data_IF_644971497778
#
_entry.id   IF_644971497778
#
_cell.length_a   1.000
_cell.length_b   1.000
_cell.length_c   1.000
_cell.angle_alpha   90.00
_cell.angle_beta   90.00
_cell.angle_gamma   90.00
#
_symmetry.space_group_name_H-M   'P 1'
#
loop_
_entity.id
_entity.type
_entity.pdbx_description
1 polymer ?
#
# COMPACT_ATOMS: atom_id res chain seq x y z
N UNK A 1 -21.83 -13.56 2.92
CA UNK A 1 -21.02 -14.11 1.89
C UNK A 1 -19.78 -14.32 2.66
N UNK A 2 -18.98 -15.31 2.97
CA UNK A 2 -17.43 -15.33 3.63
C UNK A 2 -16.35 -14.15 2.96
N UNK A 3 -15.87 -13.31 4.18
CA UNK A 3 -14.84 -12.77 3.16
C UNK A 3 -13.97 -13.19 2.63
N UNK A 4 -13.20 -12.83 1.24
CA UNK A 4 -12.03 -13.62 0.57
C UNK A 4 -10.99 -13.69 1.41
N UNK A 5 -10.13 -14.52 1.96
CA UNK A 5 -9.48 -14.87 2.73
C UNK A 5 -8.20 -15.74 2.14
N UNK A 6 -7.28 -15.13 2.62
CA UNK A 6 -5.69 -15.41 2.01
C UNK A 6 -4.92 -15.53 2.63
N UNK A 7 -3.52 -16.40 2.51
CA UNK A 7 -2.43 -16.41 3.81
C UNK A 7 -1.38 -15.75 3.29
N UNK A 8 -0.97 -14.66 3.21
CA UNK A 8 0.58 -14.31 3.18
C UNK A 8 1.63 -14.66 4.01
N UNK A 9 1.92 -15.07 3.81
CA UNK A 9 3.19 -15.56 5.22
C UNK A 9 2.76 -15.77 6.77
N UNK A 10 2.89 -14.31 7.10
CA UNK A 10 2.77 -14.65 8.67
C UNK A 10 1.25 -13.90 8.74
N UNK A 11 0.67 -13.51 7.76
CA UNK A 11 0.13 -11.90 7.95
C UNK A 11 -1.37 -12.80 7.12
N UNK A 12 -2.35 -12.76 7.56
CA UNK A 12 -4.22 -12.93 7.01
C UNK A 12 -4.33 -12.20 6.26
N UNK A 13 -5.00 -11.98 5.41
CA UNK A 13 -6.06 -10.86 4.49
C UNK A 13 -6.84 -11.03 4.37
N UNK A 14 -7.73 -10.35 4.29
CA UNK A 14 -9.01 -10.67 4.20
C UNK A 14 -9.67 -9.60 3.72
N UNK A 15 -10.37 -9.86 2.70
CA UNK A 15 -11.15 -8.65 1.70
C UNK A 15 -12.95 -8.81 1.76
N UNK A 16 -13.73 -7.83 1.47
CA UNK A 16 -15.19 -8.08 1.45
C UNK A 16 -15.26 -9.09 0.25
N UNK A 17 -15.68 -10.02 0.08
CA UNK A 17 -16.51 -10.51 -0.83
C UNK A 17 -16.99 -10.15 -2.15
N UNK A 18 -17.71 -9.22 -2.00
CA UNK A 18 -18.10 -7.96 -2.85
C UNK A 18 -17.64 -7.00 -2.95
N UNK A 19 -17.09 -6.29 -4.01
CA UNK A 19 -15.92 -5.14 -4.35
C UNK A 19 -16.79 -4.00 -3.67
N UNK A 20 -16.26 -2.94 -3.76
CA UNK A 20 -17.07 -1.40 -3.38
C UNK A 20 -16.92 -1.01 -4.63
N UNK A 21 -16.31 -1.02 -5.49
CA UNK A 21 -16.79 -0.58 -7.11
C UNK A 21 -16.67 -1.79 -7.96
N UNK A 22 -17.89 -2.45 -9.09
CA UNK A 22 -17.82 -3.66 -9.13
C UNK A 22 -17.65 -3.10 -11.11
N UNK A 23 -16.31 -3.67 -11.91
CA UNK A 23 -16.40 -3.52 -13.03
C UNK A 23 -16.24 -1.97 -13.82
N UNK A 24 -15.80 -1.56 -13.32
CA UNK A 24 -15.34 0.28 -13.23
C UNK A 24 -14.24 0.71 -14.83
N UNK A 25 -14.41 1.26 -15.65
CA UNK A 25 -13.56 1.44 -16.11
C UNK A 25 -12.14 1.97 -15.74
N UNK A 26 -10.61 1.79 -16.28
CA UNK A 26 -9.42 2.42 -15.24
C UNK A 26 -9.21 3.53 -15.31
N UNK A 27 -9.69 4.27 -16.86
CA UNK A 27 -10.04 5.62 -16.54
C UNK A 27 -10.30 6.53 -15.59
N UNK A 28 -11.73 5.76 -15.19
CA UNK A 28 -12.52 6.36 -14.36
C UNK A 28 -11.91 6.12 -12.68
N UNK A 29 -11.28 4.64 -12.33
CA UNK A 29 -10.61 4.59 -11.33
C UNK A 29 -9.28 5.58 -11.16
N UNK A 30 -8.51 6.29 -12.23
CA UNK A 30 -7.44 6.74 -11.95
C UNK A 30 -8.09 8.30 -11.76
N UNK A 31 -9.12 8.51 -12.38
CA UNK A 31 -9.85 9.92 -12.01
C UNK A 31 -10.26 9.84 -10.68
N UNK A 32 -11.19 9.00 -10.24
CA UNK A 32 -11.71 9.07 -9.15
C UNK A 32 -10.89 9.17 -7.92
N UNK A 33 -9.75 8.31 -7.88
CA UNK A 33 -8.71 8.23 -6.72
C UNK A 33 -7.54 8.96 -6.90
N UNK A 34 -7.54 9.88 -7.89
CA UNK A 34 -6.34 11.06 -8.41
C UNK A 34 -4.85 10.51 -9.10
N UNK A 35 -5.52 9.35 -9.17
CA UNK A 35 -3.97 8.67 -10.09
C UNK A 35 -3.43 8.44 -11.63
N UNK A 36 -3.15 9.47 -11.65
CA UNK A 36 -2.82 10.18 -13.42
C UNK A 36 -1.96 8.83 -13.79
N UNK A 37 -1.12 8.21 -13.35
CA UNK A 37 0.14 7.50 -13.95
C UNK A 37 -0.70 5.95 -14.05
N UNK A 38 -2.06 5.53 -13.44
CA UNK A 38 -2.33 4.00 -12.74
C UNK A 38 -2.29 3.33 -14.18
N UNK A 39 -2.41 3.67 -15.40
CA UNK A 39 -2.50 2.98 -16.45
C UNK A 39 -0.91 2.77 -16.95
N UNK A 40 -0.12 3.37 -16.62
CA UNK A 40 1.51 3.44 -16.83
C UNK A 40 2.17 2.13 -15.96
N UNK A 41 1.35 2.22 -14.65
CA UNK A 41 1.61 1.83 -13.68
C UNK A 41 1.25 0.20 -13.56
N UNK A 42 0.21 -0.01 -14.22
CA UNK A 42 -0.35 -1.27 -14.69
C UNK A 42 0.49 -1.78 -15.51
N UNK A 43 0.78 -1.14 -16.66
CA UNK A 43 1.32 -1.42 -17.99
C UNK A 43 3.01 -2.09 -17.25
N UNK A 44 3.83 -0.89 -16.51
CA UNK A 44 4.66 -1.81 -15.80
C UNK A 44 4.83 -2.77 -15.14
N UNK A 45 3.72 -2.99 -14.46
CA UNK A 45 3.70 -4.29 -13.41
C UNK A 45 3.30 -5.80 -14.36
N UNK A 46 2.50 -5.52 -15.37
CA UNK A 46 2.28 -6.83 -16.26
C UNK A 46 3.65 -6.91 -17.21
N UNK A 47 4.45 -6.14 -17.67
CA UNK A 47 5.49 -6.23 -18.36
C UNK A 47 7.01 -6.97 -17.49
N UNK A 48 6.70 -5.95 -16.28
CA UNK A 48 7.91 -6.21 -15.61
C UNK A 48 7.30 -8.23 -14.85
N UNK A 49 6.21 -8.70 -14.78
CA UNK A 49 5.65 -9.75 -14.34
C UNK A 49 5.68 -10.96 -15.65
N UNK A 50 6.18 -10.33 -16.74
CA UNK A 50 6.18 -11.03 -17.97
C UNK A 50 6.21 -12.82 -17.76
N UNK A 51 5.70 -13.53 -18.28
CA UNK A 51 6.33 -15.20 -17.97
C UNK A 51 6.56 -15.63 -16.75
N UNK A 52 6.85 -14.92 -15.55
CA UNK A 52 7.11 -15.87 -14.49
C UNK A 52 6.52 -15.20 -13.85
N UNK A 53 5.11 -15.43 -13.41
CA UNK A 53 4.93 -14.88 -11.86
C UNK A 53 5.57 -15.01 -10.93
N UNK A 54 6.49 -14.70 -10.77
CA UNK A 54 6.94 -14.07 -9.14
C UNK A 54 6.00 -13.56 -8.70
N UNK A 55 5.06 -14.05 -7.71
CA UNK A 55 4.10 -13.25 -6.66
C UNK A 55 4.99 -12.04 -5.82
N UNK A 56 5.96 -11.37 -6.53
CA UNK A 56 6.86 -10.64 -5.40
C UNK A 56 7.43 -9.31 -6.53
N UNK A 57 6.99 -8.62 -6.59
CA UNK A 57 7.19 -7.25 -7.09
C UNK A 57 7.98 -6.22 -6.04
N UNK A 58 9.21 -6.25 -7.11
CA UNK A 58 10.00 -4.50 -5.99
C UNK A 58 9.94 -3.77 -6.89
N UNK A 59 10.52 -2.28 -6.40
CA UNK A 59 10.74 -1.26 -7.16
C UNK A 59 11.20 -1.13 -8.65
N UNK A 60 10.30 -0.90 -9.55
CA UNK A 60 11.36 -0.69 -10.58
C UNK A 60 11.11 1.07 -10.61
N UNK A 61 12.87 1.39 -11.20
CA UNK A 61 13.02 2.57 -11.22
C UNK A 61 12.15 3.66 -12.32
N UNK A 62 12.62 4.27 -12.97
CA UNK A 62 11.61 5.08 -13.89
C UNK A 62 10.65 4.62 -14.96
N UNK A 63 8.97 5.17 -14.58
CA UNK A 63 7.97 4.41 -14.87
C UNK A 63 8.73 4.19 -16.83
N UNK A 64 8.57 3.15 -17.25
CA UNK A 64 8.56 2.80 -18.53
C UNK A 64 7.44 2.62 -19.37
N UNK A 65 6.22 2.47 -18.64
CA UNK A 65 5.06 2.57 -19.56
C UNK A 65 4.66 3.41 -19.82
N UNK A 66 4.11 4.17 -20.93
CA UNK A 66 3.35 4.95 -20.99
C UNK A 66 1.99 4.81 -21.06
N UNK A 67 1.32 6.20 -20.76
CA UNK A 67 -0.12 6.72 -20.28
C UNK A 67 -0.98 6.02 -20.87
N UNK A 68 -0.69 5.28 -22.40
CA UNK A 68 -2.01 5.11 -23.22
C UNK A 68 -1.35 3.73 -23.43
N UNK A 69 -1.08 3.09 -22.61
CA UNK A 69 -0.30 1.59 -23.01
C UNK A 69 -1.58 0.46 -23.12
N UNK A 70 -1.52 -0.56 -23.94
CA UNK A 70 -2.82 -1.57 -24.11
C UNK A 70 -2.48 -2.40 -22.88
N UNK A 71 -3.85 -2.59 -22.35
CA UNK A 71 -3.60 -3.72 -20.88
C UNK A 71 -5.08 -4.60 -22.09
N UNK A 72 -4.31 -5.83 -21.06
CA UNK A 72 -5.62 -7.42 -21.28
C UNK A 72 -6.71 -6.69 -21.08
N UNK A 73 -6.91 -5.97 -19.93
CA UNK A 73 -8.44 -6.11 -19.63
C UNK A 73 -8.64 -4.25 -19.44
N UNK A 74 -9.48 -3.66 -19.35
CA UNK A 74 -10.30 -2.06 -19.50
C UNK A 74 -11.39 -1.84 -17.84
N UNK A 75 -11.18 -2.81 -17.57
CA UNK A 75 -12.09 -2.72 -16.10
C UNK A 75 -11.46 -3.08 -14.78
N UNK A 76 -12.07 -2.79 -13.86
CA UNK A 76 -11.11 -2.99 -12.35
C UNK A 76 -12.11 -3.22 -11.45
N UNK A 77 -12.09 -4.25 -10.82
CA UNK A 77 -12.77 -4.82 -9.36
C UNK A 77 -12.30 -4.03 -7.97
N UNK A 78 -12.55 -2.87 -7.34
CA UNK A 78 -12.11 -1.96 -6.63
C UNK A 78 -12.47 -2.33 -5.22
N UNK A 79 -11.89 -2.53 -4.25
CA UNK A 79 -12.30 -2.31 -2.65
C UNK A 79 -11.83 -0.86 -2.01
N UNK A 80 -12.84 -0.51 -1.11
CA UNK A 80 -12.35 0.77 -0.16
C UNK A 80 -11.52 -0.01 1.15
N UNK A 81 -11.52 -1.27 1.40
CA UNK A 81 -10.92 -1.66 3.14
C UNK A 81 -10.54 -3.07 2.72
N UNK A 82 -9.25 -3.31 3.49
CA UNK A 82 -8.59 -4.61 3.86
C UNK A 82 -8.28 -4.64 4.93
N UNK A 83 -8.51 -6.32 5.52
CA UNK A 83 -8.44 -6.28 6.94
C UNK A 83 -7.02 -7.22 6.90
N UNK A 84 -6.01 -6.67 7.70
CA UNK A 84 -4.98 -7.82 8.02
C UNK A 84 -5.16 -8.14 9.82
N UNK A 85 -4.76 -9.76 9.82
CA UNK A 85 -4.66 -10.28 10.35
C UNK A 85 -2.94 -11.07 11.17
N UNK A 86 -2.48 -10.94 12.21
CA UNK A 86 -1.00 -11.48 12.12
C UNK A 86 -1.25 -11.87 13.58
N UNK A 87 -0.22 -13.03 13.48
CA UNK A 87 0.04 -13.78 14.89
C UNK A 87 0.98 -12.24 15.76
N UNK A 88 0.97 -12.95 17.17
CA UNK A 88 1.60 -11.88 18.20
C UNK A 88 2.94 -12.52 17.87
N UNK A 89 3.65 -11.24 18.24
CA UNK A 89 5.45 -11.02 18.10
C UNK A 89 5.98 -12.16 18.79
N UNK A 90 5.85 -12.89 20.09
CA UNK A 90 6.12 -13.38 20.93
C UNK A 90 5.57 -14.92 21.14
N UNK A 91 4.23 -14.79 20.72
CA UNK A 91 3.61 -16.31 20.77
C UNK A 91 2.90 -16.03 19.11
N UNK A 92 3.57 -17.68 18.90
CA UNK A 92 2.87 -17.85 17.16
C UNK A 92 1.51 -18.38 17.02
N UNK A 93 1.00 -19.37 18.44
CA UNK A 93 -0.35 -19.56 18.63
C UNK A 93 -1.15 -18.60 18.92
N UNK A 94 -0.89 -17.20 19.51
CA UNK A 94 -1.75 -16.19 19.35
C UNK A 94 -2.23 -15.30 18.78
N UNK A 95 -3.09 -14.21 18.00
CA UNK A 95 -3.50 -13.73 17.05
C UNK A 95 -4.04 -12.88 17.27
N UNK A 96 -3.46 -11.93 16.71
CA UNK A 96 -3.69 -10.24 16.81
C UNK A 96 -4.86 -9.66 16.69
N UNK A 97 -5.60 -8.57 17.07
CA UNK A 97 -6.62 -8.02 16.87
C UNK A 97 -6.55 -7.38 15.30
N UNK A 98 -7.75 -7.65 14.50
CA UNK A 98 -7.71 -7.45 13.13
C UNK A 98 -7.28 -5.97 12.67
N UNK A 99 -6.43 -5.47 11.78
CA UNK A 99 -6.59 -4.14 11.84
C UNK A 99 -7.20 -3.79 10.08
N UNK A 100 -7.83 -2.72 9.98
CA UNK A 100 -8.23 -2.34 8.34
C UNK A 100 -7.61 -1.29 7.76
N UNK A 101 -6.69 -1.58 7.16
CA UNK A 101 -6.61 -0.74 6.03
C UNK A 101 -7.20 -0.07 5.08
N UNK A 102 -7.68 1.59 5.12
CA UNK A 102 -8.71 2.16 4.23
C UNK A 102 -7.80 2.54 2.96
N UNK A 103 -8.94 2.46 2.00
CA UNK A 103 -8.75 2.87 0.65
C UNK A 103 -9.75 3.74 -0.28
N UNK A 104 -10.24 4.63 0.63
CA UNK A 104 -11.28 5.40 0.10
C UNK A 104 -10.97 6.36 -0.66
N UNK A 105 -11.63 6.93 -1.48
CA UNK A 105 -10.93 8.09 -2.90
C UNK A 105 -12.01 9.25 -2.04
N UNK A 106 -11.52 10.38 -2.44
CA UNK A 106 -12.07 11.60 -1.85
C UNK A 106 -13.73 11.39 -2.32
N UNK A 107 -14.27 11.75 -1.73
CA UNK A 107 -16.18 12.16 -1.65
C UNK A 107 -16.97 13.73 -1.16
N UNK A 108 -18.35 13.47 -0.99
CA UNK A 108 -18.43 14.47 -0.08
C UNK A 108 -18.74 14.65 1.04
N UNK A 109 -18.18 13.69 1.90
CA UNK A 109 -18.01 13.56 2.92
C UNK A 109 -16.45 13.43 3.34
N UNK A 110 -15.38 12.94 2.70
CA UNK A 110 -14.17 12.83 2.99
C UNK A 110 -13.60 13.51 1.95
N UNK A 111 -13.52 14.95 1.61
CA UNK A 111 -12.39 15.45 0.74
C UNK A 111 -11.35 15.45 0.25
N UNK A 112 -10.88 14.98 1.63
CA UNK A 112 -9.38 14.13 0.99
C UNK A 112 -9.12 12.19 0.76
N UNK A 113 -10.15 11.89 1.09
CA UNK A 113 -10.27 10.31 0.96
C UNK A 113 -9.73 9.92 2.33
N UNK A 114 -9.29 8.78 2.57
CA UNK A 114 -8.80 8.11 3.63
C UNK A 114 -8.07 6.99 3.00
N UNK A 115 -6.76 7.04 3.11
CA UNK A 115 -5.68 6.49 2.40
C UNK A 115 -4.64 5.86 4.17
N UNK A 116 -4.82 4.55 4.66
CA UNK A 116 -3.69 3.96 5.96
C UNK A 116 -2.19 3.45 4.97
N UNK A 117 -1.06 3.66 6.04
CA UNK A 117 -0.46 3.15 5.48
C UNK A 117 0.21 1.62 6.17
N UNK A 118 1.05 1.01 5.51
CA UNK A 118 1.38 -0.59 5.81
C UNK A 118 2.93 -0.53 6.15
N UNK A 119 3.34 -1.60 6.42
CA UNK A 119 4.39 -2.71 6.24
C UNK A 119 3.91 -3.53 4.91
N UNK A 120 5.15 -3.26 3.49
CA UNK A 120 5.23 -4.10 2.93
C UNK A 120 6.44 -4.59 2.47
N UNK A 121 6.76 -5.95 2.08
CA UNK A 121 8.18 -6.24 1.95
C UNK A 121 8.25 -6.55 0.76
N UNK A 122 9.57 -5.82 0.22
CA UNK A 122 10.38 -5.44 -1.05
C UNK A 122 11.41 -6.16 -1.19
N UNK A 123 12.25 -6.88 -0.32
CA UNK A 123 12.87 -8.33 -0.31
C UNK A 123 12.36 -9.97 0.18
N UNK A 124 12.41 -10.67 -0.71
CA UNK A 124 11.42 -12.20 -0.47
C UNK A 124 12.64 -12.79 0.53
N UNK A 125 13.84 -12.42 1.03
CA UNK A 125 14.74 -13.12 1.42
C UNK A 125 14.48 -12.52 3.12
N UNK A 126 14.27 -11.36 3.22
CA UNK A 126 13.94 -10.79 4.13
C UNK A 126 12.22 -11.25 5.20
N UNK A 127 12.16 -11.50 6.34
CA UNK A 127 10.95 -12.15 6.95
C UNK A 127 10.18 -10.80 8.22
N UNK A 128 9.03 -10.42 8.08
CA UNK A 128 7.99 -9.99 8.74
C UNK A 128 7.61 -10.86 9.80
N UNK A 129 7.87 -10.76 11.18
CA UNK A 129 8.53 -9.22 11.88
C UNK A 129 10.07 -9.28 12.34
N UNK A 130 10.41 -11.00 12.26
CA UNK A 130 11.95 -11.05 12.59
C UNK A 130 13.04 -10.30 12.19
N UNK A 131 12.77 -9.90 10.84
CA UNK A 131 13.44 -8.87 10.36
C UNK A 131 13.44 -6.91 10.55
N UNK A 132 12.54 -6.91 11.23
CA UNK A 132 12.19 -6.13 11.20
C UNK A 132 11.80 -4.71 9.62
N UNK A 133 12.40 -4.04 9.70
CA UNK A 133 12.51 -2.52 8.72
C UNK A 133 13.63 -3.04 7.83
N UNK A 134 14.47 -4.34 7.94
CA UNK A 134 15.26 -4.84 6.75
C UNK A 134 14.33 -5.39 5.78
N UNK A 135 14.69 -5.30 4.54
CA UNK A 135 13.50 -6.12 3.30
C UNK A 135 11.80 -5.24 3.56
N UNK A 136 12.12 -4.15 4.22
CA UNK A 136 10.72 -3.93 4.30
C UNK A 136 10.66 -2.39 3.95
N UNK A 137 9.97 -2.04 3.94
CA UNK A 137 9.48 -0.17 3.60
C UNK A 137 8.04 -0.02 4.26
N UNK A 138 7.73 1.36 4.08
CA UNK A 138 6.81 1.94 4.64
C UNK A 138 6.15 2.61 3.46
N UNK A 139 4.69 1.88 3.25
CA UNK A 139 3.94 2.82 1.89
C UNK A 139 2.13 3.22 2.25
N UNK A 140 2.27 3.97 1.51
CA UNK A 140 0.58 4.46 1.55
C UNK A 140 0.04 3.44 0.58
N UNK A 141 -1.19 2.99 0.91
CA UNK A 141 -2.15 2.28 -0.53
C UNK A 141 -3.07 3.49 -0.67
N UNK A 142 -3.13 3.62 -2.14
CA UNK A 142 -3.95 4.01 -2.56
C UNK A 142 -5.49 3.55 -3.28
N UNK A 143 -5.30 2.20 -3.63
CA UNK A 143 -6.10 1.77 -4.37
C UNK A 143 -5.95 0.05 -4.41
N UNK A 144 -6.76 -0.76 -3.88
CA UNK A 144 -6.92 -1.85 -3.85
C UNK A 144 -7.76 -2.06 -5.25
N UNK A 145 -7.33 -3.77 -5.69
CA UNK A 145 -8.08 -3.67 -6.71
C UNK A 145 -7.69 -5.26 -7.25
N UNK A 146 -8.37 -5.54 -8.56
CA UNK A 146 -8.42 -6.98 -9.49
C UNK A 146 -9.10 -6.71 -10.37
N UNK A 147 -7.84 -7.22 -11.89
CA UNK A 147 -8.06 -6.97 -13.03
C UNK A 147 -9.67 -7.75 -13.53
N UNK A 148 -10.24 -7.25 -14.10
CA UNK A 148 -11.85 -7.89 -14.16
C UNK A 148 -11.36 -8.76 -16.10
N UNK A 149 -11.93 -10.37 -15.79
CA UNK A 149 -11.92 -10.72 -17.29
C UNK A 149 -12.96 -9.66 -18.31
N UNK A 150 -12.23 -9.53 -19.42
CA UNK A 150 -13.18 -9.58 -20.63
C UNK A 150 -14.09 -10.46 -20.76
N UNK A 151 -15.29 -9.76 -21.01
CA UNK A 151 -16.62 -10.87 -21.03
C UNK A 151 -16.68 -11.68 -22.46
N UNK A 152 -16.69 -12.64 -22.51
CA UNK A 152 -16.62 -13.86 -23.29
C UNK A 152 -15.25 -14.66 -23.54
N UNK A 153 -14.38 -14.25 -22.41
CA UNK A 153 -13.01 -14.89 -22.84
C UNK A 153 -12.93 -16.33 -22.31
N UNK A 154 -13.09 -17.36 -23.09
CA UNK A 154 -13.10 -18.69 -22.94
C UNK A 154 -11.32 -18.72 -22.22
N UNK A 155 -10.86 -17.98 -21.96
CA UNK A 155 -9.39 -18.27 -21.46
C UNK A 155 -9.60 -18.20 -20.04
N UNK A 156 -8.52 -19.23 -19.49
CA UNK A 156 -7.66 -19.15 -17.46
C UNK A 156 -6.98 -17.64 -17.38
N UNK A 157 -8.03 -16.43 -17.27
CA UNK A 157 -7.56 -15.38 -17.13
C UNK A 157 -6.95 -15.33 -15.86
N UNK A 158 -5.05 -15.34 -16.20
CA UNK A 158 -4.42 -15.21 -15.55
C UNK A 158 -4.57 -14.06 -14.46
N UNK A 159 -4.84 -13.48 -14.46
CA UNK A 159 -5.18 -12.03 -13.45
C UNK A 159 -6.11 -12.24 -12.84
N UNK A 160 -7.00 -12.34 -13.09
CA UNK A 160 -8.31 -12.47 -12.33
C UNK A 160 -8.20 -13.12 -10.92
N UNK A 161 -7.24 -13.29 -10.33
CA UNK A 161 -7.25 -14.56 -8.68
C UNK A 161 -6.32 -13.44 -8.02
N UNK A 162 -5.55 -12.24 -9.17
CA UNK A 162 -4.14 -11.71 -7.97
C UNK A 162 -5.14 -9.94 -7.77
N UNK A 163 -5.41 -10.00 -6.42
CA UNK A 163 -5.19 -8.96 -5.64
C UNK A 163 -4.41 -7.72 -6.09
N UNK A 164 -4.36 -6.76 -6.13
CA UNK A 164 -3.23 -5.70 -6.65
C UNK A 164 -3.66 -4.59 -5.89
N UNK A 165 -2.41 -3.96 -5.04
CA UNK A 165 -2.16 -2.67 -4.65
C UNK A 165 -1.90 -1.41 -5.47
N UNK A 166 -2.22 -0.60 -5.57
CA UNK A 166 -1.40 0.99 -5.74
C UNK A 166 -0.49 1.35 -4.63
N UNK A 167 0.15 1.56 -4.05
CA UNK A 167 0.77 2.21 -3.27
C UNK A 167 1.92 3.38 -3.39
N UNK A 168 2.10 4.63 -2.89
CA UNK A 168 3.09 5.24 -2.62
C UNK A 168 4.00 5.31 -1.53
N UNK A 169 5.73 5.32 -1.84
CA UNK A 169 6.48 4.83 -1.01
C UNK A 169 6.63 6.19 -0.57
N UNK A 170 7.06 5.81 1.22
CA UNK A 170 8.06 6.36 2.28
C UNK A 170 9.57 5.70 2.36
N UNK A 171 10.05 6.64 2.07
CA UNK A 171 11.57 7.26 1.95
C UNK A 171 12.08 6.80 3.84
N UNK A 172 12.47 6.23 4.37
CA UNK A 172 12.86 6.47 5.84
C UNK A 172 14.34 7.19 5.83
N UNK A 173 14.39 8.78 6.14
CA UNK A 173 15.00 9.48 6.30
C UNK A 173 16.47 9.15 7.80
N UNK A 174 17.63 9.42 7.41
CA UNK A 174 18.72 9.03 8.46
C UNK A 174 18.67 10.20 9.19
N UNK A 175 18.70 10.47 10.50
CA UNK A 175 18.63 11.15 11.27
C UNK A 175 20.10 11.52 11.53
N UNK A 176 21.40 11.75 10.73
CA UNK A 176 22.74 12.01 11.21
C UNK A 176 23.34 10.67 11.38
N UNK A 177 23.79 10.29 12.15
CA UNK A 177 24.43 8.63 12.55
C UNK A 177 23.42 7.65 13.28
N UNK A 178 22.38 8.03 13.27
CA UNK A 178 20.98 7.23 13.50
C UNK A 178 20.13 7.08 12.55
N UNK A 179 19.06 6.11 12.45
CA UNK A 179 18.18 5.72 11.80
C UNK A 179 16.87 6.55 12.24
N UNK A 180 16.88 6.90 13.69
CA UNK A 180 15.63 7.20 14.09
C UNK A 180 16.28 8.49 14.77
N UNK A 181 15.13 9.37 15.23
CA UNK A 181 15.03 11.00 15.63
C UNK A 181 15.21 10.89 17.06
N UNK A 182 16.55 11.46 17.61
CA UNK A 182 16.83 11.44 19.20
C UNK A 182 16.22 11.24 19.89
N UNK A 183 15.11 12.15 20.18
CA UNK A 183 13.90 12.36 20.94
C UNK A 183 13.06 11.53 21.16
N UNK A 184 12.45 11.38 20.04
CA UNK A 184 11.37 10.38 20.97
C UNK A 184 11.84 9.13 19.88
N UNK A 185 12.69 8.34 19.07
CA UNK A 185 13.53 7.03 18.75
C UNK A 185 12.28 6.40 17.62
N UNK A 186 11.69 7.86 16.84
CA UNK A 186 11.06 6.80 15.89
C UNK A 186 12.10 7.43 14.30
N UNK A 187 11.40 6.59 13.31
CA UNK A 187 12.09 6.40 11.91
C UNK A 187 10.94 7.95 11.80
N UNK A 188 12.41 8.81 10.84
CA UNK A 188 11.57 9.94 9.86
C UNK A 188 10.98 9.21 8.66
N UNK A 189 9.67 9.24 8.63
CA UNK A 189 9.25 9.03 7.07
C UNK A 189 9.19 10.46 6.06
N UNK A 190 9.78 10.32 4.75
CA UNK A 190 9.20 11.22 4.07
C UNK A 190 8.71 10.86 2.30
N UNK A 191 7.91 11.65 2.31
CA UNK A 191 7.06 10.94 0.60
C UNK A 191 8.05 10.85 -0.40
N UNK A 192 8.16 9.61 -1.10
CA UNK A 192 8.84 9.33 -2.27
C UNK A 192 8.35 10.12 -3.31
N UNK A 193 9.04 10.92 -3.79
CA UNK A 193 8.53 11.55 -5.14
C UNK A 193 10.09 11.56 -6.44
N UNK A 194 9.24 11.20 -7.54
CA UNK A 194 9.64 11.23 -8.89
C UNK A 194 10.77 12.34 -9.19
N UNK A 195 11.08 12.59 -9.96
CA UNK A 195 12.15 13.00 -10.63
C UNK A 195 11.03 14.76 -11.16
N UNK A 196 9.90 14.44 -11.46
CA UNK A 196 9.08 15.53 -11.64
C UNK A 196 8.43 16.20 -10.55
N UNK A 197 8.96 15.57 -9.41
CA UNK A 197 8.01 16.28 -8.21
C UNK A 197 6.84 15.18 -7.62
N UNK A 198 6.12 14.45 -8.61
CA UNK A 198 5.17 13.91 -8.52
C UNK A 198 4.95 12.66 -7.68
N UNK A 199 4.27 11.85 -6.78
CA UNK A 199 4.36 11.04 -5.84
C UNK A 199 5.06 9.96 -6.29
N UNK A 200 5.70 9.10 -6.13
CA UNK A 200 6.35 7.82 -6.43
C UNK A 200 5.66 6.71 -5.77
N UNK A 201 4.56 6.32 -7.05
CA UNK A 201 3.55 5.09 -7.14
C UNK A 201 3.68 3.48 -7.41
N UNK A 202 3.25 2.82 -7.20
CA UNK A 202 3.86 1.37 -8.03
C UNK A 202 2.73 0.50 -7.77
N UNK A 203 2.51 -0.22 -8.76
CA UNK A 203 1.48 -1.59 -8.83
C UNK A 203 2.37 -2.61 -7.70
N UNK A 204 1.44 -3.11 -6.79
CA UNK A 204 1.97 -4.64 -6.35
C UNK A 204 1.22 -5.74 -6.07
N UNK A 205 1.28 -6.88 -5.66
CA UNK A 205 0.38 -8.25 -5.49
C UNK A 205 0.18 -7.40 -3.91
N UNK A 206 -1.19 -8.18 -3.49
CA UNK A 206 -1.58 -7.71 -2.11
C UNK A 206 -1.20 -8.24 -0.98
N UNK A 207 -0.11 -9.42 -1.68
CA UNK A 207 -0.27 -10.58 -0.76
C UNK A 207 1.67 -9.93 -0.38
N UNK A 208 2.31 -9.14 -0.46
CA UNK A 208 3.29 -8.32 -0.22
C UNK A 208 3.11 -7.31 1.22
N UNK A 209 1.90 -7.25 1.17
CA UNK A 209 1.41 -6.62 2.42
C UNK A 209 1.50 -7.57 3.53
N UNK A 210 1.86 -6.56 4.82
CA UNK A 210 3.24 -7.53 6.08
C UNK A 210 1.90 -6.84 7.18
N UNK A 211 1.81 -5.61 7.63
CA UNK A 211 1.36 -5.25 8.55
C UNK A 211 0.96 -3.92 8.50
N UNK A 212 0.03 -3.55 9.60
CA UNK A 212 -0.43 -1.81 9.35
C UNK A 212 0.86 -1.04 9.99
N UNK A 213 0.75 0.19 9.56
CA UNK A 213 1.65 0.91 9.66
C UNK A 213 0.93 2.14 10.43
N UNK A 214 1.07 2.72 11.86
CA UNK A 214 0.78 3.93 12.39
C UNK A 214 1.83 5.19 11.76
N UNK A 215 0.91 5.47 10.88
CA UNK A 215 1.95 7.22 10.80
C UNK A 215 1.39 8.55 11.64
N UNK A 216 2.18 9.35 12.24
CA UNK A 216 1.62 10.97 12.62
C UNK A 216 2.95 11.93 12.21
N UNK A 217 1.82 12.76 11.43
CA UNK A 217 2.24 14.22 11.36
C UNK A 217 3.57 14.53 11.67
N UNK A 218 4.63 14.83 10.97
CA UNK A 218 6.21 15.33 11.39
C UNK A 218 5.86 17.24 11.60
N UNK A 219 5.56 17.90 12.72
CA UNK A 219 5.64 19.36 12.55
C UNK A 219 6.51 19.97 12.42
N UNK A 220 6.91 20.99 12.07
CA UNK A 220 7.95 21.78 12.33
C UNK A 220 7.64 22.55 13.86
N UNK A 221 8.54 22.99 13.73
CA UNK A 221 8.88 24.46 15.22
C UNK A 221 7.35 25.18 15.41
N UNK A 222 6.15 25.69 14.17
CA UNK A 222 4.67 25.68 14.66
C UNK A 222 4.17 24.93 13.68
N UNK A 223 2.96 23.96 14.17
CA UNK A 223 2.10 23.60 13.29
C UNK A 223 0.87 24.57 12.75
N UNK A 224 1.09 24.61 11.18
CA UNK A 224 -0.07 25.29 10.32
C UNK A 224 -1.28 24.79 10.54
N UNK A 225 -2.13 25.99 11.33
CA UNK A 225 -3.38 25.70 12.02
C UNK A 225 -4.65 25.69 11.30
N UNK A 226 -4.47 25.33 9.97
CA UNK A 226 -5.11 24.98 8.96
C UNK A 226 -5.50 23.26 9.21
N UNK A 227 -4.06 23.13 9.58
CA UNK A 227 -3.75 21.52 9.35
C UNK A 227 -4.85 20.60 10.03
N UNK A 228 -5.65 19.89 9.84
CA UNK A 228 -6.78 18.62 10.73
C UNK A 228 -6.03 17.53 10.59
N UNK A 229 -6.50 16.45 11.40
CA UNK A 229 -6.87 15.03 11.01
C UNK A 229 -7.22 14.24 9.97
N UNK A 230 -8.27 15.48 8.83
CA UNK A 230 -8.07 14.76 8.02
C UNK A 230 -7.67 15.21 6.72
N UNK A 231 -6.98 16.59 6.99
CA UNK A 231 -5.68 16.59 5.50
C UNK A 231 -4.32 16.72 6.15
N UNK A 232 -3.71 16.55 6.96
CA UNK A 232 -2.34 16.38 7.57
C UNK A 232 -1.31 15.23 6.47
N UNK A 233 -2.53 14.30 6.33
CA UNK A 233 -1.89 13.30 5.90
C UNK A 233 -1.60 13.54 4.20
N UNK A 234 -2.21 14.20 3.34
CA UNK A 234 -2.30 14.65 2.35
C UNK A 234 -1.81 16.02 2.30
N UNK A 235 -1.61 17.15 3.00
CA UNK A 235 -0.59 18.20 2.85
C UNK A 235 0.95 18.50 3.25
N UNK A 236 1.50 17.20 4.20
CA UNK A 236 2.03 16.76 4.67
C UNK A 236 3.24 15.99 3.75
N UNK A 237 4.60 16.77 3.94
CA UNK A 237 5.65 15.73 3.19
C UNK A 237 6.51 14.57 3.94
N UNK A 238 6.38 14.78 5.51
CA UNK A 238 7.05 14.10 6.35
C UNK A 238 6.48 13.95 7.63
N UNK A 239 6.39 12.65 8.10
CA UNK A 239 6.02 11.71 9.56
C UNK A 239 6.61 11.33 10.22
N UNK A 240 6.84 10.77 11.28
CA UNK A 240 6.99 9.88 12.11
C UNK A 240 6.24 8.03 11.49
N UNK A 241 7.05 6.85 11.77
CA UNK A 241 6.91 5.94 12.10
C UNK A 241 6.27 5.73 13.42
N UNK A 242 5.50 5.35 13.95
CA UNK A 242 4.51 5.26 15.29
C UNK A 242 5.25 3.83 15.62
N UNK A 243 5.98 3.63 15.78
CA UNK A 243 6.26 2.32 16.70
C UNK A 243 5.92 1.88 18.02
N UNK A 244 5.57 2.65 19.01
CA UNK A 244 4.33 2.52 20.04
C UNK A 244 3.41 2.88 19.89
N UNK A 245 2.66 2.01 18.57
CA UNK A 245 1.31 1.90 18.28
C UNK A 245 0.61 0.61 19.01
N UNK A 246 0.86 -0.13 18.81
CA UNK A 246 1.12 -1.39 19.64
C UNK A 246 2.37 -2.21 20.00
N UNK A 247 2.17 -3.39 20.80
CA UNK A 247 3.19 -3.78 21.53
C UNK A 247 4.29 -5.02 20.16
N UNK A 248 2.97 -5.22 19.39
CA UNK A 248 3.89 -6.56 18.70
C UNK A 248 4.78 -5.56 17.47
N UNK A 249 4.21 -4.42 16.98
CA UNK A 249 4.89 -3.55 16.18
C UNK A 249 6.16 -2.90 16.52
N UNK A 250 6.06 -2.33 18.34
CA UNK A 250 7.10 -1.77 19.17
C UNK A 250 8.15 -2.77 18.52
N UNK A 251 7.91 -4.07 19.09
CA UNK A 251 9.10 -5.25 19.10
C UNK A 251 9.86 -5.14 17.58
N UNK A 252 8.74 -5.68 16.74
CA UNK A 252 8.56 -5.78 15.45
C UNK A 252 10.37 -4.39 14.95
N UNK A 253 9.53 -3.36 15.14
CA UNK A 253 10.60 -2.16 14.31
C UNK A 253 11.70 -1.67 15.21
N UNK A 254 12.35 -2.50 16.06
CA UNK A 254 12.89 -2.38 17.12
C UNK A 254 14.27 -1.97 17.18
#
# INVERSE_FOLDING_TARGET
RPPCTFIARSTAIHLNYDPSLKCIPIDTVAEQFGLPDLHGALGDYLNCEGNVAQNFHTFGGQRRSPPDVHLPFKELDVWYKVRLQQKTYHDSSEITPTFTVHTHPPDRSLKYGRYNAVIMNIDNHWQWPSSGLQGHTVMQVCLIMCPTAPRGSNGINQFSSCFLMYAQRFDIVPQGNSSVERTMGLHVLKRATRTSGSELGEIFPLDQLRSYAHIVPRFGWKADNRLTSDNCIHSLQSFFLNRYFDKDFFYATS
#
